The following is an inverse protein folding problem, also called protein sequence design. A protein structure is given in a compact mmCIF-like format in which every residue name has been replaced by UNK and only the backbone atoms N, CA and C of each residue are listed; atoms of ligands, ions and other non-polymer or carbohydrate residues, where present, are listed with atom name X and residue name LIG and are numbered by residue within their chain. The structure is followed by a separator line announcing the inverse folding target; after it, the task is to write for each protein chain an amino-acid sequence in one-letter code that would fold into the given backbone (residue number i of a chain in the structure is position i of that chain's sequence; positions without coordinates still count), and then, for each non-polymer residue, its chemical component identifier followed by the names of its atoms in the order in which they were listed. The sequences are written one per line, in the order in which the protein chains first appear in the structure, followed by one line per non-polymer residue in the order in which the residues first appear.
data_IF_194811955914
#
_entry.id   IF_194811955914
#
_cell.length_a   1.000
_cell.length_b   1.000
_cell.length_c   1.000
_cell.angle_alpha   90.00
_cell.angle_beta   90.00
_cell.angle_gamma   90.00
#
_symmetry.space_group_name_H-M   'P 1'
#
loop_
_entity.id
_entity.type
_entity.pdbx_description
1 polymer ?
#
# COMPACT_ATOMS: atom_id res chain seq x y z
N UNK A 1 5.37 18.63 55.23
CA UNK A 1 4.54 17.50 54.38
C UNK A 1 5.27 17.12 53.18
N UNK A 2 5.42 15.19 53.48
CA UNK A 2 5.82 15.12 52.08
C UNK A 2 4.91 13.79 51.62
N UNK A 3 4.99 14.44 49.85
CA UNK A 3 3.76 13.82 49.28
C UNK A 3 4.68 12.50 48.18
N UNK A 4 3.80 11.50 47.89
CA UNK A 4 4.70 10.44 46.93
C UNK A 4 3.52 10.69 45.92
N UNK A 5 4.25 10.86 44.58
CA UNK A 5 3.83 11.01 43.32
C UNK A 5 4.73 9.65 42.56
N UNK A 6 3.82 8.69 41.98
CA UNK A 6 3.69 7.26 41.64
C UNK A 6 3.34 7.63 39.40
N UNK A 7 4.76 7.17 39.02
CA UNK A 7 3.84 7.68 37.52
C UNK A 7 4.06 5.71 37.01
N UNK A 8 2.98 5.53 36.59
CA UNK A 8 3.00 3.83 35.72
C UNK A 8 3.12 4.39 34.50
N UNK A 9 3.50 3.59 33.38
CA UNK A 9 3.84 3.42 32.39
C UNK A 9 3.90 2.12 31.22
N UNK A 10 2.52 1.98 31.25
CA UNK A 10 2.32 0.93 30.48
C UNK A 10 3.14 0.45 29.18
N UNK A 11 3.57 -0.82 29.35
CA UNK A 11 4.89 -0.99 28.74
C UNK A 11 4.34 -1.59 27.12
N UNK A 12 2.96 -2.14 26.60
CA UNK A 12 1.92 -2.95 25.95
C UNK A 12 2.82 -2.02 24.61
N UNK A 13 2.83 -0.85 25.22
CA UNK A 13 2.36 0.44 23.59
C UNK A 13 3.84 1.27 23.36
N UNK A 14 4.86 0.76 23.85
CA UNK A 14 6.43 0.91 23.75
C UNK A 14 7.10 0.47 23.11
N UNK A 15 7.73 0.84 22.27
CA UNK A 15 9.01 0.21 21.44
C UNK A 15 10.01 1.36 21.15
N UNK A 16 11.17 0.33 21.71
CA UNK A 16 12.46 1.08 21.40
C UNK A 16 12.73 2.12 22.63
N UNK A 17 13.58 3.36 22.81
CA UNK A 17 13.54 4.27 23.65
C UNK A 17 12.43 5.05 23.61
N UNK A 18 11.74 5.57 24.95
CA UNK A 18 10.98 5.88 25.47
C UNK A 18 11.19 7.40 26.46
N UNK A 19 10.47 8.60 26.49
CA UNK A 19 10.74 9.29 27.51
C UNK A 19 9.00 9.68 27.69
N UNK A 20 8.79 10.12 28.89
CA UNK A 20 7.29 10.65 29.15
C UNK A 20 7.33 11.21 30.33
N UNK A 21 6.19 12.22 29.92
CA UNK A 21 6.67 13.23 31.28
C UNK A 21 4.95 13.40 32.03
N UNK A 22 5.07 13.55 33.17
CA UNK A 22 3.81 13.92 34.17
C UNK A 22 3.90 15.28 34.54
N UNK A 23 3.47 16.44 34.56
CA UNK A 23 2.90 17.76 35.11
C UNK A 23 2.31 17.64 36.73
N UNK A 24 2.90 17.67 37.76
CA UNK A 24 2.22 18.01 38.97
C UNK A 24 2.15 19.29 38.68
N UNK A 25 0.80 20.15 39.63
CA UNK A 25 0.34 20.94 39.84
C UNK A 25 0.26 21.47 41.38
N UNK A 26 0.90 22.49 42.18
CA UNK A 26 0.95 22.52 43.45
C UNK A 26 0.86 23.77 43.24
N UNK A 27 -0.19 24.22 45.29
CA UNK A 27 -0.40 25.60 45.97
C UNK A 27 1.29 26.01 45.87
N UNK A 28 1.99 25.64 45.48
CA UNK A 28 3.44 26.78 45.96
C UNK A 28 3.68 27.43 44.94
N UNK A 29 3.71 28.84 45.76
CA UNK A 29 4.16 30.18 44.36
C UNK A 29 5.57 29.75 44.16
N UNK A 30 6.74 29.59 44.50
CA UNK A 30 7.37 29.51 43.72
C UNK A 30 7.64 28.81 42.96
N UNK A 31 6.75 27.43 42.57
CA UNK A 31 7.06 26.26 41.66
C UNK A 31 5.55 25.49 41.93
N UNK A 32 4.40 26.41 41.00
CA UNK A 32 3.19 26.29 40.51
C UNK A 32 3.31 24.23 40.12
N UNK A 33 4.35 24.46 39.21
CA UNK A 33 4.23 23.49 38.22
C UNK A 33 5.56 22.73 38.28
N UNK A 34 5.45 21.23 38.65
CA UNK A 34 6.59 20.73 38.59
C UNK A 34 6.86 19.33 37.80
N UNK A 35 7.38 19.42 36.31
CA UNK A 35 7.82 18.54 35.04
C UNK A 35 8.42 16.98 36.14
N UNK A 36 7.74 15.95 36.02
CA UNK A 36 8.52 15.13 35.93
C UNK A 36 8.68 13.69 34.81
N UNK A 37 9.74 13.75 34.63
CA UNK A 37 10.32 12.97 33.41
C UNK A 37 10.72 11.10 33.93
N UNK A 38 10.29 10.13 32.82
CA UNK A 38 10.66 9.00 33.19
C UNK A 38 11.02 8.53 32.00
N UNK A 39 12.17 8.29 31.58
CA UNK A 39 12.86 7.38 30.25
C UNK A 39 13.64 6.27 30.67
N UNK A 40 13.19 5.39 29.51
CA UNK A 40 13.38 3.71 29.47
C UNK A 40 13.87 3.02 27.57
N UNK A 41 14.23 2.57 27.83
CA UNK A 41 14.28 1.60 26.52
C UNK A 41 12.99 0.29 26.70
N UNK A 42 12.13 0.38 25.97
CA UNK A 42 11.07 -0.93 25.84
C UNK A 42 11.96 -2.09 25.04
N UNK A 43 11.91 -3.10 25.18
CA UNK A 43 12.79 -4.39 24.78
C UNK A 43 10.94 -5.16 24.40
N UNK A 44 10.81 -5.37 23.07
CA UNK A 44 10.10 -6.73 22.57
C UNK A 44 10.72 -8.09 22.82
N UNK A 45 9.84 -8.76 23.68
CA UNK A 45 10.09 -10.03 24.15
C UNK A 45 9.80 -11.49 22.77
N UNK A 46 9.00 -11.08 21.93
CA UNK A 46 9.18 -11.38 20.63
C UNK A 46 9.95 -10.04 19.08
N UNK A 47 10.94 -10.79 19.14
CA UNK A 47 11.59 -9.68 17.81
C UNK A 47 10.96 -10.53 15.99
N UNK A 48 11.08 -9.61 15.47
CA UNK A 48 10.74 -10.10 14.34
C UNK A 48 10.90 -8.92 13.00
N UNK A 49 11.96 -9.70 12.06
CA UNK A 49 13.11 -8.99 11.15
C UNK A 49 12.71 -9.28 9.84
N UNK A 50 12.45 -8.47 8.90
CA UNK A 50 12.29 -6.57 9.06
C UNK A 50 10.99 -6.85 10.19
N UNK A 51 11.55 -5.05 11.12
CA UNK A 51 10.23 -4.68 12.09
C UNK A 51 9.59 -3.98 10.84
N UNK A 52 8.27 -3.89 11.21
CA UNK A 52 7.49 -3.13 10.63
C UNK A 52 6.41 -3.84 9.47
N UNK A 53 6.18 -3.60 8.28
CA UNK A 53 5.22 -4.20 8.00
C UNK A 53 6.00 -4.78 6.63
N UNK A 54 5.69 -6.03 6.02
CA UNK A 54 5.98 -6.90 5.49
C UNK A 54 5.26 -6.38 3.82
N UNK A 55 6.30 -6.16 2.99
CA UNK A 55 5.66 -6.07 1.81
C UNK A 55 5.74 -6.94 0.70
N UNK A 56 4.36 -7.27 0.05
CA UNK A 56 4.86 -8.30 -0.68
C UNK A 56 4.29 -7.60 -1.76
N UNK A 57 4.90 -6.96 -2.93
CA UNK A 57 4.62 -6.18 -4.00
C UNK A 57 5.32 -6.43 -5.30
N UNK A 58 4.30 -6.61 -6.26
CA UNK A 58 4.57 -7.37 -7.77
C UNK A 58 3.56 -7.34 -8.66
N UNK A 59 4.00 -7.89 -9.74
CA UNK A 59 2.90 -8.13 -10.82
C UNK A 59 1.90 -9.70 -11.08
N UNK A 60 1.26 -9.27 -11.77
CA UNK A 60 0.42 -10.61 -11.83
C UNK A 60 1.33 -11.54 -12.68
N UNK A 61 1.37 -12.76 -11.86
CA UNK A 61 2.11 -13.78 -12.33
C UNK A 61 3.65 -13.86 -11.84
N UNK A 62 3.68 -12.74 -11.46
CA UNK A 62 5.27 -12.45 -10.32
C UNK A 62 5.60 -13.28 -9.65
N UNK A 63 6.16 -14.04 -8.91
CA UNK A 63 6.45 -14.57 -8.02
C UNK A 63 6.66 -14.00 -6.95
N UNK A 64 6.63 -13.68 -5.79
CA UNK A 64 7.04 -12.29 -4.67
C UNK A 64 7.24 -13.25 -3.22
N UNK A 65 8.16 -13.21 -2.56
CA UNK A 65 8.91 -14.09 -1.49
C UNK A 65 9.09 -12.76 -0.52
N UNK A 66 8.98 -13.03 0.83
CA UNK A 66 10.01 -12.66 1.72
C UNK A 66 9.68 -13.29 3.03
N UNK A 67 10.84 -13.08 3.75
CA UNK A 67 11.26 -13.76 5.05
C UNK A 67 11.45 -13.11 5.86
N UNK A 68 10.61 -13.27 7.28
CA UNK A 68 10.43 -12.83 8.54
C UNK A 68 11.38 -13.59 9.48
N UNK A 69 12.73 -13.23 10.05
CA UNK A 69 13.17 -13.74 11.02
C UNK A 69 12.38 -13.70 12.32
N UNK A 70 12.52 -14.27 13.13
CA UNK A 70 11.48 -14.58 14.71
C UNK A 70 12.01 -14.86 15.58
N UNK A 71 12.66 -14.30 16.53
CA UNK A 71 13.85 -14.34 17.65
C UNK A 71 13.11 -14.18 19.47
N UNK A 72 13.34 -15.03 19.98
CA UNK A 72 13.10 -13.95 21.30
C UNK A 72 14.07 -13.22 22.04
N UNK A 73 13.79 -12.07 22.55
CA UNK A 73 14.68 -11.44 23.37
C UNK A 73 14.89 -11.93 24.90
N UNK A 74 13.96 -13.25 25.67
CA UNK A 74 13.62 -13.69 26.26
C UNK A 74 14.78 -15.12 26.06
N UNK A 75 16.24 -14.36 27.33
CA UNK A 75 16.94 -15.74 27.53
C UNK A 75 16.72 -17.20 27.75
N UNK A 76 16.13 -17.01 29.21
CA UNK A 76 15.73 -18.42 29.59
C UNK A 76 14.85 -19.25 29.23
N UNK A 77 14.10 -18.78 27.85
CA UNK A 77 13.23 -19.50 27.52
C UNK A 77 13.75 -20.38 26.43
N UNK A 78 13.06 -21.44 26.47
CA UNK A 78 13.20 -22.74 25.16
C UNK A 78 11.89 -21.81 24.13
N UNK A 79 12.07 -20.67 23.32
CA UNK A 79 11.52 -20.10 22.94
C UNK A 79 10.80 -21.13 21.42
N UNK A 80 9.92 -21.00 21.17
CA UNK A 80 9.14 -21.49 20.16
C UNK A 80 8.14 -20.86 19.18
N UNK A 81 8.41 -21.23 18.25
CA UNK A 81 6.87 -20.38 17.30
C UNK A 81 6.23 -21.79 17.18
N UNK A 82 5.03 -21.69 17.54
CA UNK A 82 4.11 -23.18 17.60
C UNK A 82 3.46 -22.87 16.42
N UNK A 83 3.07 -22.11 15.77
CA UNK A 83 2.10 -21.64 14.56
C UNK A 83 1.95 -20.69 13.98
N UNK A 84 1.53 -20.65 12.54
CA UNK A 84 1.27 -19.17 11.81
C UNK A 84 -0.23 -19.58 11.21
N UNK A 85 -0.63 -18.40 11.04
CA UNK A 85 -1.89 -17.71 10.73
C UNK A 85 -2.16 -16.77 10.23
N UNK A 86 -3.19 -16.72 9.09
CA UNK A 86 -3.16 -15.38 8.44
C UNK A 86 -4.60 -15.03 8.60
N UNK A 87 -5.28 -13.52 8.05
CA UNK A 87 -6.55 -13.22 8.09
C UNK A 87 -6.88 -12.66 6.37
N UNK A 88 -5.17 -13.69 5.71
CA UNK A 88 -5.55 -13.14 4.34
C UNK A 88 -5.20 -14.30 3.01
N UNK A 89 -5.33 -15.31 3.80
CA UNK A 89 -5.45 -16.55 3.18
C UNK A 89 -5.31 -16.98 1.71
N UNK A 90 -6.28 -16.48 1.21
CA UNK A 90 -6.71 -16.34 -0.07
C UNK A 90 -5.75 -15.55 -0.89
N UNK A 91 -4.96 -14.74 -0.40
CA UNK A 91 -3.90 -13.81 -0.89
C UNK A 91 -2.21 -14.18 -1.03
N UNK A 92 -2.10 -14.52 0.49
CA UNK A 92 -0.42 -15.33 0.62
C UNK A 92 -0.68 -16.61 0.81
N UNK A 93 0.45 -17.45 1.21
CA UNK A 93 0.76 -18.43 1.86
C UNK A 93 1.79 -18.48 2.54
N UNK A 94 2.68 -19.67 3.36
CA UNK A 94 3.85 -19.06 4.33
C UNK A 94 3.71 -20.47 4.67
N UNK A 95 4.96 -20.73 5.12
CA UNK A 95 5.99 -21.61 5.26
C UNK A 95 6.70 -21.23 7.06
N UNK A 96 6.84 -22.32 7.62
CA UNK A 96 7.43 -21.82 9.19
C UNK A 96 8.65 -22.80 9.12
N UNK A 97 9.88 -22.71 9.21
CA UNK A 97 11.33 -23.35 9.11
C UNK A 97 11.80 -23.29 10.40
N UNK A 98 12.66 -23.62 11.05
CA UNK A 98 13.78 -23.62 12.21
C UNK A 98 14.95 -22.57 11.36
N UNK A 99 15.40 -21.82 12.11
CA UNK A 99 16.95 -20.58 11.57
C UNK A 99 17.67 -21.04 11.51
N UNK A 100 18.92 -20.45 11.88
CA UNK A 100 20.07 -21.38 12.39
C UNK A 100 20.66 -21.46 13.67
N UNK A 101 19.79 -20.61 14.12
CA UNK A 101 20.23 -20.76 15.68
C UNK A 101 19.29 -21.51 16.33
N UNK A 102 19.67 -21.61 17.67
CA UNK A 102 18.64 -21.99 18.69
C UNK A 102 17.77 -21.02 19.15
N UNK A 103 16.82 -21.31 18.48
CA UNK A 103 14.98 -20.11 18.81
C UNK A 103 14.81 -19.18 18.36
N UNK A 104 15.52 -19.53 16.90
CA UNK A 104 15.31 -18.75 15.32
C UNK A 104 14.14 -19.33 14.68
N UNK A 105 13.34 -18.48 13.95
CA UNK A 105 12.59 -19.40 13.37
C UNK A 105 12.78 -18.51 12.03
N UNK A 106 12.22 -18.74 10.97
CA UNK A 106 12.26 -18.42 9.31
C UNK A 106 10.91 -18.66 9.30
N UNK A 107 9.94 -17.35 9.15
CA UNK A 107 9.06 -17.62 8.36
C UNK A 107 8.81 -16.86 6.65
N UNK A 108 8.53 -18.06 5.38
CA UNK A 108 8.50 -16.94 4.01
C UNK A 108 7.28 -17.15 3.68
N UNK A 109 6.97 -16.15 3.25
CA UNK A 109 5.76 -15.63 2.70
C UNK A 109 5.71 -15.43 1.38
N UNK A 110 5.02 -15.60 0.76
CA UNK A 110 4.90 -15.76 -0.54
C UNK A 110 3.35 -15.61 -0.98
N UNK A 111 3.38 -14.18 -2.49
CA UNK A 111 2.16 -13.63 -2.54
C UNK A 111 1.69 -14.69 -3.87
N UNK A 112 0.44 -14.81 -3.58
CA UNK A 112 -0.67 -15.36 -4.56
C UNK A 112 -0.32 -14.79 -6.02
N UNK A 113 0.56 -15.44 -6.90
CA UNK A 113 1.03 -14.91 -7.84
C UNK A 113 0.04 -14.71 -9.04
N UNK A 114 -1.52 -15.23 -8.58
CA UNK A 114 -3.26 -15.20 -9.50
C UNK A 114 -3.59 -13.93 -9.49
N UNK A 115 -3.59 -13.38 -7.78
CA UNK A 115 -4.01 -12.22 -7.67
C UNK A 115 -4.27 -11.26 -8.94
N UNK A 116 -5.46 -10.09 -8.98
CA UNK A 116 -5.65 -9.50 -10.11
C UNK A 116 -5.08 -8.41 -9.47
N UNK A 117 -5.02 -6.83 -9.94
CA UNK A 117 -4.51 -5.55 -9.56
C UNK A 117 -5.52 -5.39 -8.38
N UNK A 118 -4.95 -5.48 -7.49
CA UNK A 118 -5.07 -5.13 -5.67
C UNK A 118 -4.17 -4.14 -4.72
N UNK A 119 -4.81 -3.62 -3.76
CA UNK A 119 -3.65 -3.01 -3.14
C UNK A 119 -4.90 -3.52 -1.59
N UNK A 120 -4.26 -4.12 -0.98
CA UNK A 120 -4.68 -4.41 0.55
C UNK A 120 -3.78 -4.81 1.61
N UNK A 121 -4.55 -4.75 2.89
CA UNK A 121 -3.70 -4.85 3.80
C UNK A 121 -4.16 -5.94 4.85
N UNK A 122 -2.80 -7.05 5.72
CA UNK A 122 -3.62 -8.10 6.37
C UNK A 122 -2.55 -8.29 7.28
N UNK A 123 -3.04 -9.44 8.37
CA UNK A 123 -2.12 -9.82 8.84
C UNK A 123 -1.51 -11.16 9.11
N UNK A 124 -0.29 -11.25 9.89
CA UNK A 124 0.06 -12.64 10.23
C UNK A 124 0.05 -12.71 11.35
N UNK A 125 -0.27 -14.12 12.05
CA UNK A 125 -0.16 -13.94 13.67
C UNK A 125 0.66 -15.32 14.12
N UNK A 126 1.58 -15.47 14.91
CA UNK A 126 2.73 -15.92 15.25
C UNK A 126 1.76 -16.85 16.76
N UNK A 127 1.47 -17.79 16.58
CA UNK A 127 1.58 -18.16 18.03
C UNK A 127 3.04 -18.57 18.55
N UNK A 128 3.16 -18.65 20.06
CA UNK A 128 4.40 -18.84 20.63
C UNK A 128 4.06 -19.56 21.89
N UNK A 129 5.07 -20.10 22.29
CA UNK A 129 5.28 -20.97 23.48
C UNK A 129 5.67 -20.01 24.66
N UNK A 130 5.60 -18.64 24.28
CA UNK A 130 6.03 -17.50 25.68
C UNK A 130 4.42 -17.43 26.52
N UNK A 131 4.37 -17.47 27.89
CA UNK A 131 2.60 -17.16 28.71
C UNK A 131 2.40 -15.91 28.64
N UNK A 132 4.08 -14.95 28.21
CA UNK A 132 3.62 -13.51 28.47
C UNK A 132 3.25 -12.99 26.74
N UNK A 133 3.50 -13.34 25.60
CA UNK A 133 3.24 -13.15 24.29
C UNK A 133 2.82 -13.99 23.47
N UNK A 134 2.04 -14.78 24.33
CA UNK A 134 1.38 -16.17 23.69
C UNK A 134 1.20 -16.43 21.73
N UNK A 135 0.75 -14.43 21.47
CA UNK A 135 0.47 -14.29 20.16
C UNK A 135 1.82 -13.00 19.97
N UNK A 136 2.02 -12.97 18.04
CA UNK A 136 3.12 -11.78 17.82
C UNK A 136 2.37 -11.36 16.33
N UNK A 137 1.82 -9.81 16.45
CA UNK A 137 1.07 -9.87 15.29
C UNK A 137 2.14 -8.89 14.14
N UNK A 138 2.32 -9.36 12.93
CA UNK A 138 3.06 -8.66 11.80
C UNK A 138 1.51 -8.50 10.76
N UNK A 139 1.84 -6.92 10.33
CA UNK A 139 1.22 -6.10 9.44
C UNK A 139 1.58 -6.60 7.96
N UNK A 140 1.25 -7.20 7.19
CA UNK A 140 1.51 -7.71 5.61
C UNK A 140 0.50 -6.36 4.39
N UNK A 141 1.37 -5.87 3.54
CA UNK A 141 0.72 -5.07 2.74
C UNK A 141 0.90 -6.22 0.86
N UNK A 142 -0.04 -6.32 0.22
CA UNK A 142 0.01 -7.00 -0.84
C UNK A 142 -0.85 -6.51 -1.71
N UNK A 143 0.04 -5.98 -2.27
CA UNK A 143 0.03 -5.26 -3.79
C UNK A 143 0.53 -6.21 -4.87
N UNK A 144 -1.06 -6.17 -6.12
CA UNK A 144 -0.54 -6.32 -7.06
C UNK A 144 -0.45 -5.30 -8.33
N UNK A 145 -0.02 -4.55 -8.94
CA UNK A 145 0.04 -3.87 -10.22
C UNK A 145 -0.11 -4.91 -11.45
N UNK A 146 -1.10 -4.09 -12.04
CA UNK A 146 -1.40 -4.81 -13.54
C UNK A 146 -0.32 -4.53 -14.15
N UNK A 147 -0.12 -5.41 -15.59
CA UNK A 147 0.86 -5.29 -15.84
C UNK A 147 1.02 -4.58 -17.48
N UNK A 148 -0.79 -4.09 -17.47
CA UNK A 148 -0.87 -3.28 -18.82
C UNK A 148 -0.56 -1.62 -17.82
N UNK A 149 0.27 -1.32 -18.36
CA UNK A 149 0.09 0.56 -18.58
C UNK A 149 -0.69 1.32 -19.50
N UNK A 150 -0.64 2.83 -19.02
CA UNK A 150 -1.75 3.84 -20.35
C UNK A 150 -0.64 4.67 -19.70
N UNK A 151 -0.31 5.28 -21.55
CA UNK A 151 0.42 6.70 -21.05
C UNK A 151 0.15 7.49 -22.25
N UNK A 152 -0.52 8.87 -21.76
CA UNK A 152 -0.59 9.52 -20.85
C UNK A 152 -1.71 8.90 -20.39
N UNK A 153 -2.44 8.92 -18.99
CA UNK A 153 -3.66 8.40 -18.67
C UNK A 153 -5.29 9.36 -18.49
N UNK A 154 -4.70 11.22 -19.02
CA UNK A 154 -5.27 11.81 -19.48
C UNK A 154 -5.25 12.84 -20.38
N UNK A 155 -5.95 13.05 -21.72
CA UNK A 155 -5.62 13.34 -22.64
C UNK A 155 -6.39 14.97 -22.43
N UNK A 156 -5.79 15.93 -22.38
CA UNK A 156 -6.41 17.69 -22.38
C UNK A 156 -5.99 17.85 -23.65
N UNK A 157 -7.44 17.99 -24.02
CA UNK A 157 -7.54 19.00 -25.31
C UNK A 157 -7.77 20.80 -25.60
N UNK A 158 -7.29 20.97 -24.15
CA UNK A 158 -7.01 22.42 -24.05
C UNK A 158 -8.84 23.48 -24.15
N UNK A 159 -7.90 24.50 -24.87
CA UNK A 159 -9.39 25.65 -25.19
C UNK A 159 -9.13 25.04 -26.78
N UNK A 160 -10.40 25.30 -27.21
CA UNK A 160 -11.24 24.75 -28.63
C UNK A 160 -11.11 26.11 -29.05
N UNK A 161 -10.67 26.57 -30.76
CA UNK A 161 -11.15 27.50 -31.56
C UNK A 161 -11.79 26.85 -32.23
N UNK A 162 -13.29 27.99 -32.19
CA UNK A 162 -14.06 27.83 -33.20
C UNK A 162 -13.76 28.99 -34.55
N UNK A 163 -13.44 28.41 -35.88
CA UNK A 163 -12.72 29.23 -36.63
C UNK A 163 -13.72 29.81 -37.81
N UNK A 164 -14.61 29.30 -37.96
CA UNK A 164 -15.74 29.61 -38.53
C UNK A 164 -17.38 30.47 -37.80
N UNK A 165 -18.13 31.57 -38.69
CA UNK A 165 -19.44 32.20 -38.29
C UNK A 165 -20.50 31.52 -37.92
N UNK A 166 -20.03 29.88 -38.25
CA UNK A 166 -21.03 29.08 -38.37
C UNK A 166 -20.89 28.45 -36.58
N UNK A 167 -19.88 28.62 -35.88
CA UNK A 167 -19.82 27.66 -34.51
C UNK A 167 -19.34 26.71 -34.68
N UNK A 168 -18.77 25.67 -35.81
CA UNK A 168 -18.16 24.81 -35.67
C UNK A 168 -16.68 24.58 -35.61
N UNK A 169 -15.87 23.81 -34.16
CA UNK A 169 -14.90 23.61 -33.92
C UNK A 169 -13.83 23.15 -34.52
N UNK A 170 -12.72 23.05 -34.60
CA UNK A 170 -11.87 22.19 -35.35
C UNK A 170 -11.27 20.88 -34.56
N UNK A 171 -11.60 19.28 -35.55
CA UNK A 171 -11.38 18.56 -34.74
C UNK A 171 -10.11 18.45 -34.14
N UNK A 172 -9.78 17.54 -32.84
CA UNK A 172 -8.48 17.39 -32.11
C UNK A 172 -8.00 15.74 -32.09
N UNK A 173 -6.89 15.42 -32.35
CA UNK A 173 -6.53 14.09 -32.16
C UNK A 173 -5.58 13.89 -31.30
N UNK A 174 -5.27 13.33 -30.07
CA UNK A 174 -4.98 13.14 -29.31
C UNK A 174 -4.46 11.85 -29.58
N UNK A 175 -3.42 11.12 -28.82
CA UNK A 175 -3.22 9.52 -28.41
C UNK A 175 -2.38 9.23 -27.08
N UNK A 176 -2.90 8.24 -26.83
CA UNK A 176 -2.67 6.88 -25.62
C UNK A 176 -1.95 5.81 -26.31
N UNK A 177 -0.80 5.60 -25.23
CA UNK A 177 -0.15 4.43 -25.68
C UNK A 177 -0.49 3.45 -24.70
N UNK A 178 -1.27 2.40 -25.10
CA UNK A 178 -1.42 1.03 -24.03
C UNK A 178 -0.07 -0.16 -24.30
N UNK A 179 0.47 0.15 -23.13
CA UNK A 179 1.61 -1.19 -23.35
C UNK A 179 1.65 -2.62 -22.25
N UNK A 180 1.53 -3.47 -22.47
CA UNK A 180 2.02 -4.98 -21.38
C UNK A 180 3.24 -5.04 -21.35
N UNK A 181 3.58 -5.05 -20.00
CA UNK A 181 4.88 -5.32 -19.41
C UNK A 181 5.56 -6.77 -19.78
N UNK A 182 4.68 -8.12 -19.39
CA UNK A 182 5.17 -9.19 -19.68
C UNK A 182 3.57 -9.77 -20.45
N UNK A 183 3.92 -10.93 -21.40
CA UNK A 183 3.11 -11.93 -22.04
C UNK A 183 2.42 -10.73 -23.15
N UNK A 184 1.50 -11.84 -23.68
CA UNK A 184 0.79 -10.94 -25.01
C UNK A 184 -0.75 -10.16 -24.50
N UNK A 185 -1.65 -9.52 -25.14
CA UNK A 185 -2.37 -9.12 -24.72
C UNK A 185 -3.44 -8.16 -26.49
N UNK A 186 -4.50 -7.89 -26.62
CA UNK A 186 -5.38 -7.49 -27.28
C UNK A 186 -6.37 -6.74 -26.71
N UNK A 187 -6.56 -5.27 -26.91
CA UNK A 187 -7.94 -4.63 -27.18
C UNK A 187 -8.80 -5.35 -28.17
N UNK A 188 -10.10 -5.67 -26.90
CA UNK A 188 -11.24 -6.57 -27.48
C UNK A 188 -11.91 -4.66 -28.17
N UNK A 189 -12.40 -4.07 -27.32
CA UNK A 189 -12.88 -3.05 -27.90
C UNK A 189 -12.93 -1.81 -26.79
N UNK A 190 -13.12 -0.36 -27.66
CA UNK A 190 -12.89 1.04 -26.90
C UNK A 190 -14.23 1.65 -27.02
N UNK A 191 -14.81 1.82 -26.14
CA UNK A 191 -15.94 2.75 -25.92
C UNK A 191 -15.42 4.13 -25.33
N UNK A 192 -16.65 5.44 -25.65
CA UNK A 192 -16.30 6.77 -25.14
C UNK A 192 -17.84 7.15 -24.75
N UNK A 193 -17.79 7.24 -23.98
CA UNK A 193 -18.75 7.77 -22.54
C UNK A 193 -19.47 9.18 -23.86
N UNK A 194 -19.28 9.97 -24.41
CA UNK A 194 -19.64 11.01 -24.84
C UNK A 194 -19.37 10.97 -26.17
N UNK A 195 -20.89 11.16 -27.33
CA UNK A 195 -20.36 11.15 -28.80
C UNK A 195 -19.38 12.06 -29.57
N UNK A 196 -18.80 13.38 -28.97
CA UNK A 196 -17.72 14.14 -29.56
C UNK A 196 -16.07 13.82 -29.84
N UNK A 197 -16.72 12.50 -28.90
CA UNK A 197 -15.20 11.56 -29.21
C UNK A 197 -15.32 10.85 -29.82
N UNK A 198 -14.24 10.49 -30.67
CA UNK A 198 -13.89 8.84 -31.40
C UNK A 198 -12.83 8.29 -31.26
N UNK A 199 -12.85 7.46 -30.61
CA UNK A 199 -11.11 5.90 -30.16
C UNK A 199 -11.43 5.39 -31.87
N UNK A 200 -9.97 4.71 -32.17
CA UNK A 200 -9.52 3.97 -33.51
C UNK A 200 -8.28 3.64 -32.32
N UNK A 201 -8.32 2.17 -32.58
CA UNK A 201 -7.17 1.67 -32.13
C UNK A 201 -6.02 0.69 -33.05
N UNK A 202 -4.74 1.61 -32.56
CA UNK A 202 -3.69 0.88 -33.90
C UNK A 202 -2.65 -0.05 -33.28
N UNK A 203 -2.51 -1.10 -33.79
CA UNK A 203 -1.24 -2.04 -32.94
C UNK A 203 0.01 -1.44 -33.27
N UNK A 204 1.01 -1.42 -32.43
CA UNK A 204 2.30 -0.51 -32.44
C UNK A 204 3.45 -1.52 -32.71
N UNK A 205 3.43 -2.55 -31.51
CA UNK A 205 4.06 -3.67 -31.40
C UNK A 205 2.39 -4.75 -30.92
N UNK A 206 2.15 -5.76 -32.03
CA UNK A 206 1.12 -6.87 -31.78
C UNK A 206 1.57 -7.58 -30.38
N UNK A 207 0.40 -7.31 -29.79
CA UNK A 207 0.23 -8.40 -28.72
C UNK A 207 1.05 -7.30 -27.50
N UNK A 208 2.14 -6.41 -27.89
CA UNK A 208 2.53 -5.83 -26.54
C UNK A 208 2.39 -4.24 -26.21
N UNK A 209 2.15 -3.85 -27.58
CA UNK A 209 1.86 -2.20 -27.72
C UNK A 209 0.45 -1.86 -28.63
N UNK A 210 -0.22 -1.10 -28.12
CA UNK A 210 -1.07 -0.44 -28.98
C UNK A 210 -0.87 1.12 -28.66
N UNK A 211 -1.44 1.79 -29.77
CA UNK A 211 -1.89 3.48 -29.90
C UNK A 211 -3.47 3.15 -29.81
N UNK A 212 -3.85 4.34 -28.61
CA UNK A 212 -5.92 4.79 -28.99
C UNK A 212 -5.70 6.13 -29.63
N UNK A 213 -5.82 6.42 -30.31
CA UNK A 213 -5.81 8.22 -31.06
C UNK A 213 -7.34 8.27 -30.27
N UNK A 214 -7.45 8.97 -30.30
CA UNK A 214 -9.10 10.02 -29.55
C UNK A 214 -9.36 11.36 -30.15
N UNK A 215 -9.88 11.39 -31.23
CA UNK A 215 -10.60 12.51 -31.68
C UNK A 215 -11.40 13.12 -31.03
N UNK A 216 -11.86 14.34 -30.78
CA UNK A 216 -12.13 15.16 -30.38
C UNK A 216 -13.04 16.01 -31.27
N UNK A 217 -14.30 16.11 -31.43
CA UNK A 217 -15.05 16.94 -32.49
C UNK A 217 -15.80 17.83 -31.49
N UNK A 218 -15.58 18.95 -31.59
CA UNK A 218 -16.41 20.00 -30.40
C UNK A 218 -17.75 19.95 -31.09
N UNK A 219 -19.21 20.05 -30.51
CA UNK A 219 -20.07 20.26 -30.98
C UNK A 219 -20.14 21.78 -31.55
N UNK A 220 -21.29 22.06 -32.03
CA UNK A 220 -21.67 23.23 -32.45
C UNK A 220 -21.47 24.13 -31.88
N UNK A 221 -20.89 25.33 -32.22
CA UNK A 221 -21.60 26.75 -30.52
C UNK A 221 -22.63 26.76 -30.50
N UNK A 222 -23.04 26.74 -29.61
CA UNK A 222 -24.48 27.31 -28.22
C UNK A 222 -23.80 28.97 -28.27
N UNK A 223 -24.77 29.61 -27.86
CA UNK A 223 -24.38 31.03 -27.27
C UNK A 223 -24.42 30.78 -25.79
N UNK A 224 -23.40 30.95 -25.17
CA UNK A 224 -22.23 31.08 -23.43
C UNK A 224 -20.88 30.04 -23.57
N UNK A 225 -20.64 29.50 -22.40
CA UNK A 225 -19.54 28.89 -21.88
C UNK A 225 -20.11 27.67 -21.77
N UNK A 226 -19.28 26.59 -22.76
CA UNK A 226 -19.46 25.35 -23.00
C UNK A 226 -18.05 24.50 -22.22
N UNK A 227 -18.62 23.52 -21.30
CA UNK A 227 -17.76 22.51 -20.85
C UNK A 227 -17.66 21.32 -21.09
N UNK A 228 -17.09 20.03 -21.86
CA UNK A 228 -16.81 19.32 -22.86
C UNK A 228 -15.87 18.00 -21.67
N UNK A 229 -16.37 17.57 -21.43
CA UNK A 229 -15.75 15.96 -20.63
C UNK A 229 -16.61 14.59 -21.55
N UNK A 230 -15.09 13.35 -21.61
CA UNK A 230 -15.88 12.24 -21.67
C UNK A 230 -14.70 11.43 -21.04
N UNK A 231 -15.15 10.19 -20.71
CA UNK A 231 -14.17 9.33 -20.12
C UNK A 231 -14.21 7.56 -20.94
N UNK A 232 -13.64 7.37 -21.15
CA UNK A 232 -12.72 6.29 -22.06
C UNK A 232 -12.81 5.24 -21.43
N UNK A 233 -13.82 3.87 -21.21
CA UNK A 233 -13.63 2.72 -21.04
C UNK A 233 -13.01 1.73 -22.04
#
# INVERSE_FOLDING_TARGET
QEGKVELEVEGSKLHGEFTKSATVDSNDPERPHLTLQVSGKAIAYVNVLPEGTLYLHGRYGEPVEQTMTITSNEKDLDFKVLGVRSNIDDKITYALESGAAPGEYLVKVYKNPKLPTLSTYGSIFLATNSKKWPETTVQVHVMTKGSITITPNILNYGAVKFTDGNGTGTPATKAITVTKTSGEFKIRDVTVSNPNYKAVVDPVTPGHQYRVQVTFTPPSRKPGKQTESGEMI
#
